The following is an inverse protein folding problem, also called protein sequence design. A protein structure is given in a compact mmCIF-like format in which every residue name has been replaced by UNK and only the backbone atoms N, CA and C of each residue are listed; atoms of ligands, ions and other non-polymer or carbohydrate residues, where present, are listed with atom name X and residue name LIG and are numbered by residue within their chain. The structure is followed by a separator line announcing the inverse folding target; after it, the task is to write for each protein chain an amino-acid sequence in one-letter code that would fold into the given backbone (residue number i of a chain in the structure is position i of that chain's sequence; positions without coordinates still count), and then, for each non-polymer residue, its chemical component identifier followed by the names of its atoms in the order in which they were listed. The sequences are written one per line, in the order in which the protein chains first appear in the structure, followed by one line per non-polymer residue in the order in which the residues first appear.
data_IF_698427871529
#
_entry.id   IF_698427871529
#
_cell.length_a   1.000
_cell.length_b   1.000
_cell.length_c   1.000
_cell.angle_alpha   90.00
_cell.angle_beta   90.00
_cell.angle_gamma   90.00
#
_symmetry.space_group_name_H-M   'P 1'
#
loop_
_entity.id
_entity.type
_entity.pdbx_description
1 polymer ?
#
# COMPACT_ATOMS: atom_id res chain seq x y z
N UNK A 1 23.56 0.88 -7.47
CA UNK A 1 23.27 2.31 -8.20
C UNK A 1 21.84 2.74 -7.92
N UNK A 2 20.93 1.88 -7.60
CA UNK A 2 19.31 2.11 -7.54
C UNK A 2 18.98 3.27 -6.29
N UNK A 3 20.06 2.57 -5.12
CA UNK A 3 19.61 4.26 -3.65
C UNK A 3 19.72 5.20 -4.18
N UNK A 4 20.73 5.75 -4.88
CA UNK A 4 20.92 7.03 -5.40
C UNK A 4 19.72 8.13 -6.24
N UNK A 5 18.99 7.46 -6.94
CA UNK A 5 17.79 7.65 -7.92
C UNK A 5 16.44 7.40 -7.15
N UNK A 6 16.64 6.66 -6.49
CA UNK A 6 15.35 6.46 -5.34
C UNK A 6 15.53 7.68 -3.89
N UNK A 7 16.49 8.54 -3.81
CA UNK A 7 16.86 9.42 -3.10
C UNK A 7 16.75 11.01 -3.57
N UNK A 8 16.56 11.33 -4.25
CA UNK A 8 16.81 12.12 -5.74
C UNK A 8 15.29 12.08 -5.57
N UNK A 9 14.71 11.53 -5.69
CA UNK A 9 13.10 11.48 -6.16
C UNK A 9 12.34 11.54 -4.66
N UNK A 10 12.81 11.05 -3.44
CA UNK A 10 12.04 10.77 -2.37
C UNK A 10 12.29 12.84 -2.14
N UNK A 11 13.62 13.33 -2.34
CA UNK A 11 13.88 14.88 -2.02
C UNK A 11 13.30 15.77 -3.05
N UNK A 12 13.20 15.35 -4.04
CA UNK A 12 11.98 16.27 -4.98
C UNK A 12 11.16 16.41 -4.87
N UNK A 13 10.61 15.19 -4.04
CA UNK A 13 8.77 15.09 -3.69
C UNK A 13 8.90 15.70 -2.14
N UNK A 14 9.95 15.97 -1.84
CA UNK A 14 10.02 16.71 -0.21
C UNK A 14 10.11 18.20 -0.52
N UNK A 15 10.98 18.59 -1.21
CA UNK A 15 10.75 19.94 -2.21
C UNK A 15 9.36 20.59 -2.15
N UNK A 16 8.79 19.89 -3.44
CA UNK A 16 7.54 20.00 -3.77
C UNK A 16 6.61 20.04 -2.69
N UNK A 17 6.32 19.28 -2.03
CA UNK A 17 5.16 19.07 -0.76
C UNK A 17 5.55 19.74 0.58
N UNK A 18 6.49 20.33 0.82
CA UNK A 18 7.31 20.59 2.68
C UNK A 18 7.15 21.90 2.55
N UNK A 19 8.17 22.37 1.32
CA UNK A 19 8.93 23.85 0.75
C UNK A 19 8.15 23.91 0.61
N UNK A 20 7.74 24.24 -0.77
CA UNK A 20 7.11 25.00 -1.72
C UNK A 20 5.10 25.07 -1.53
N UNK A 21 5.10 24.53 -0.03
CA UNK A 21 3.14 24.12 -0.03
C UNK A 21 2.15 24.55 -1.58
N UNK A 22 3.07 23.63 -2.50
CA UNK A 22 2.72 23.77 -4.28
C UNK A 22 1.29 22.77 -4.18
N UNK A 23 1.20 21.97 -2.89
CA UNK A 23 -0.02 20.97 -3.21
C UNK A 23 -1.26 21.64 -2.07
N UNK A 24 -2.02 22.60 -3.20
CA UNK A 24 -3.64 22.41 -2.65
C UNK A 24 -4.05 21.38 -2.69
N UNK A 25 -4.10 20.26 -2.76
CA UNK A 25 -4.41 19.04 -2.82
C UNK A 25 -4.34 18.77 -1.22
N UNK A 26 -5.87 18.76 -0.44
CA UNK A 26 -5.71 18.04 0.83
C UNK A 26 -5.06 16.84 1.04
N UNK A 27 -4.49 16.43 2.17
CA UNK A 27 -4.32 14.92 2.53
C UNK A 27 -5.26 14.46 2.34
N UNK A 28 -4.92 13.29 1.19
CA UNK A 28 -6.40 12.94 0.49
C UNK A 28 -6.81 12.16 1.57
N UNK A 29 -8.04 11.94 2.02
CA UNK A 29 -8.55 10.89 3.17
C UNK A 29 -8.62 10.22 2.48
N UNK A 30 -7.92 9.23 2.82
CA UNK A 30 -8.04 7.70 2.81
C UNK A 30 -9.25 7.17 4.13
N UNK A 31 -9.86 6.39 3.18
CA UNK A 31 -10.79 5.46 4.09
C UNK A 31 -10.18 4.82 5.26
N UNK A 32 -10.48 4.45 6.51
CA UNK A 32 -10.09 3.96 7.73
C UNK A 32 -9.95 2.14 7.65
N UNK A 33 -10.93 1.53 7.22
CA UNK A 33 -11.25 0.34 6.70
C UNK A 33 -11.91 0.17 4.49
N UNK A 34 -11.57 -0.76 4.23
CA UNK A 34 -11.64 -1.29 2.88
C UNK A 34 -12.11 -2.60 2.47
N UNK A 35 -13.67 -2.17 2.07
CA UNK A 35 -14.46 -3.80 2.04
C UNK A 35 -13.41 -4.39 1.09
N UNK A 36 -12.91 -5.93 1.45
CA UNK A 36 -11.82 -6.78 0.21
C UNK A 36 -12.27 -8.04 -0.20
N UNK A 37 -12.56 -8.36 -1.57
CA UNK A 37 -12.82 -9.95 -1.46
C UNK A 37 -11.53 -10.74 -2.00
N UNK A 38 -11.58 -11.88 -1.77
CA UNK A 38 -10.21 -13.07 -1.53
C UNK A 38 -10.65 -13.48 -2.72
N UNK A 39 -9.63 -14.02 -3.70
CA UNK A 39 -9.92 -14.90 -4.37
C UNK A 39 -8.95 -15.43 -5.05
N UNK A 40 -8.89 -16.76 -4.96
CA UNK A 40 -7.49 -18.00 -5.26
C UNK A 40 -7.89 -18.70 -6.25
N UNK A 41 -7.08 -18.95 -7.50
CA UNK A 41 -6.71 -19.75 -8.89
C UNK A 41 -6.53 -21.50 -8.16
N UNK A 42 -7.54 -22.35 -8.20
CA UNK A 42 -7.42 -23.79 -7.59
C UNK A 42 -6.08 -24.12 -7.96
N UNK A 43 -5.52 -23.94 -9.49
CA UNK A 43 -4.76 -24.97 -9.62
C UNK A 43 -2.98 -24.54 -9.49
N UNK A 44 -3.44 -22.97 -8.95
CA UNK A 44 -2.09 -22.48 -8.71
C UNK A 44 -2.02 -21.47 -7.66
N UNK A 45 -0.84 -21.50 -6.73
CA UNK A 45 -0.59 -20.72 -5.68
C UNK A 45 -1.07 -19.39 -5.72
N UNK A 46 -1.62 -18.64 -7.23
CA UNK A 46 -1.61 -17.17 -7.09
C UNK A 46 -3.19 -16.59 -6.75
N UNK A 47 -3.18 -15.32 -5.83
CA UNK A 47 -4.40 -15.09 -5.21
C UNK A 47 -4.56 -13.43 -5.92
N UNK A 48 -5.66 -13.20 -5.45
CA UNK A 48 -5.79 -11.80 -6.19
C UNK A 48 -6.88 -11.38 -5.02
N UNK A 49 -7.26 -9.58 -5.02
CA UNK A 49 -8.04 -9.24 -3.94
C UNK A 49 -8.16 -7.58 -4.52
N UNK A 50 -9.76 -7.96 -4.61
CA UNK A 50 -10.23 -6.82 -5.22
C UNK A 50 -10.95 -5.94 -4.29
N UNK A 51 -11.72 -4.82 -4.40
CA UNK A 51 -13.04 -4.34 -3.74
C UNK A 51 -13.91 -3.40 -4.26
N UNK A 52 -14.66 -4.04 -4.31
CA UNK A 52 -16.40 -3.65 -4.52
C UNK A 52 -16.68 -2.35 -4.42
N UNK A 53 -16.14 -1.52 -3.27
CA UNK A 53 -15.96 0.12 -3.11
C UNK A 53 -15.58 0.63 -3.96
N UNK A 54 -14.03 -0.13 -4.33
CA UNK A 54 -13.52 0.69 -5.00
C UNK A 54 -12.73 0.02 -6.61
N UNK A 55 -13.69 0.61 -7.33
CA UNK A 55 -13.64 -0.73 -8.81
C UNK A 55 -12.38 -0.26 -9.03
N UNK A 56 -11.32 -1.20 -9.67
CA UNK A 56 -9.94 -1.00 -10.22
C UNK A 56 -9.09 -0.82 -9.01
N UNK A 57 -9.30 -0.71 -7.62
CA UNK A 57 -8.60 -1.56 -6.72
C UNK A 57 -8.16 -3.14 -6.80
N UNK A 58 -7.22 -3.41 -7.05
CA UNK A 58 -6.62 -4.85 -6.98
C UNK A 58 -5.26 -4.77 -6.06
N UNK A 59 -5.09 -5.77 -5.73
CA UNK A 59 -3.81 -6.45 -5.64
C UNK A 59 -3.41 -7.87 -5.79
N UNK A 60 -2.23 -8.37 -6.26
CA UNK A 60 -2.34 -9.99 -6.63
C UNK A 60 -0.47 -10.75 -5.99
N UNK A 61 -0.67 -11.94 -5.41
CA UNK A 61 0.78 -12.01 -5.37
C UNK A 61 0.33 -13.67 -4.95
N UNK A 62 1.59 -14.13 -4.46
CA UNK A 62 1.00 -15.61 -4.39
C UNK A 62 1.15 -16.27 -2.57
N UNK A 63 -0.12 -16.88 -2.62
CA UNK A 63 -0.37 -17.60 -1.52
C UNK A 63 0.80 -18.19 -0.32
N UNK A 64 1.85 -18.36 -0.75
CA UNK A 64 2.90 -18.93 -0.02
C UNK A 64 3.36 -17.87 0.64
N UNK A 65 3.59 -16.17 0.35
CA UNK A 65 3.93 -14.89 0.85
C UNK A 65 2.64 -14.43 1.16
N UNK A 66 1.71 -14.38 2.14
CA UNK A 66 0.71 -13.16 2.40
C UNK A 66 1.15 -11.90 2.67
N UNK A 67 2.72 -11.90 3.32
CA UNK A 67 3.21 -10.32 3.85
C UNK A 67 3.50 -9.45 2.51
N UNK A 68 4.26 -10.48 0.93
CA UNK A 68 3.59 -9.46 -0.27
C UNK A 68 2.28 -8.97 -0.58
N UNK A 69 1.45 -9.79 -0.77
CA UNK A 69 0.39 -9.50 -0.94
C UNK A 69 -0.25 -8.55 0.20
N UNK A 70 -0.09 -8.04 1.08
CA UNK A 70 -0.36 -7.49 2.12
C UNK A 70 0.01 -6.09 2.03
N UNK A 71 1.46 -6.05 1.50
CA UNK A 71 2.48 -4.99 1.37
C UNK A 71 1.63 -4.41 -0.32
N UNK A 72 1.44 -5.36 -1.01
CA UNK A 72 0.81 -5.07 -2.61
C UNK A 72 -0.50 -4.27 -2.32
N UNK A 73 -1.38 -4.79 -1.48
CA UNK A 73 -2.74 -4.12 -0.82
C UNK A 73 -2.62 -2.67 -0.53
N UNK A 74 -1.85 -2.49 0.27
CA UNK A 74 -1.72 -1.25 1.07
C UNK A 74 -0.91 0.04 -0.51
N UNK A 75 0.01 -0.32 -0.91
CA UNK A 75 0.31 0.29 -1.96
C UNK A 75 -0.83 0.43 -3.30
N UNK A 76 -1.21 -0.07 -3.09
CA UNK A 76 -2.55 -0.74 -4.69
C UNK A 76 -3.75 0.77 -3.51
N UNK A 77 -3.91 0.61 -2.38
CA UNK A 77 -4.69 1.53 -1.76
C UNK A 77 -4.17 2.86 -1.59
N UNK A 78 -3.17 3.14 -1.23
CA UNK A 78 -2.48 4.03 -1.12
C UNK A 78 -2.22 5.05 -2.50
N UNK A 79 -1.70 4.26 -3.45
CA UNK A 79 -1.84 4.49 -4.84
C UNK A 79 -3.12 5.06 -5.43
N UNK A 80 -4.70 4.44 -4.96
CA UNK A 80 -5.68 4.34 -5.68
C UNK A 80 -6.05 5.47 -5.41
N UNK A 81 -5.79 6.22 -3.79
CA UNK A 81 -6.41 7.51 -3.27
C UNK A 81 -5.11 8.28 -3.76
N UNK A 82 -4.63 8.46 -4.55
CA UNK A 82 -3.05 9.46 -4.96
C UNK A 82 -2.38 10.24 -3.85
N UNK A 83 -2.21 9.15 -2.77
CA UNK A 83 -1.62 9.57 -1.45
C UNK A 83 -0.47 9.42 -1.92
N UNK A 84 0.97 10.58 -1.94
CA UNK A 84 2.33 11.08 -2.26
C UNK A 84 2.99 9.95 -1.66
N UNK A 85 4.37 9.40 -2.36
CA UNK A 85 5.06 7.96 -1.91
C UNK A 85 5.46 8.15 -0.74
N UNK A 86 6.10 9.87 -0.02
CA UNK A 86 6.87 10.26 0.86
C UNK A 86 5.32 10.14 2.31
N UNK A 87 4.23 10.49 1.69
CA UNK A 87 3.62 10.03 3.37
C UNK A 87 2.71 9.00 3.22
N UNK A 88 3.33 8.11 2.44
CA UNK A 88 3.08 6.50 2.56
C UNK A 88 3.89 6.33 3.05
N UNK A 89 5.11 6.23 2.64
CA UNK A 89 6.27 5.69 3.66
C UNK A 89 6.08 6.50 5.27
N UNK A 90 5.64 7.73 5.71
CA UNK A 90 5.61 8.03 6.83
C UNK A 90 4.68 7.30 7.66
N UNK A 91 2.99 6.47 6.79
CA UNK A 91 2.01 6.51 6.87
C UNK A 91 2.65 4.88 7.59
N UNK A 92 3.09 3.59 6.86
CA UNK A 92 3.32 2.65 6.68
C UNK A 92 2.38 1.62 6.08
N UNK A 93 2.00 0.76 6.67
CA UNK A 93 0.90 -0.37 6.31
C UNK A 93 -0.10 -0.40 6.88
N UNK A 94 -1.22 0.54 7.02
CA UNK A 94 -2.22 0.83 7.39
C UNK A 94 -3.77 -0.50 7.44
N UNK A 95 -3.77 -0.62 6.60
CA UNK A 95 -4.72 -1.68 5.90
C UNK A 95 -4.39 -2.81 6.36
N UNK A 96 -5.21 -3.91 7.18
CA UNK A 96 -5.34 -5.08 7.37
C UNK A 96 -5.51 -6.11 5.92
N UNK A 97 -5.03 -6.92 5.76
CA UNK A 97 -5.36 -8.00 5.15
C UNK A 97 -6.31 -9.03 5.73
N UNK A 98 -7.72 -9.36 5.79
CA UNK A 98 -8.44 -10.46 6.01
C UNK A 98 -7.89 -11.68 4.82
N UNK A 99 -7.72 -12.83 5.85
CA UNK A 99 -7.31 -14.12 5.20
C UNK A 99 -8.77 -14.97 5.05
N UNK A 100 -8.64 -15.66 4.25
CA UNK A 100 -9.69 -16.71 4.04
C UNK A 100 -9.91 -17.66 5.42
N UNK A 101 -8.65 -17.89 6.25
CA UNK A 101 -9.03 -18.49 7.19
C UNK A 101 -9.31 -18.15 8.58
N UNK A 102 -9.68 -16.87 8.50
CA UNK A 102 -10.41 -15.64 9.54
C UNK A 102 -9.14 -15.27 10.23
N UNK A 103 -8.30 -15.48 9.85
CA UNK A 103 -6.61 -14.35 10.15
C UNK A 103 -6.75 -13.07 9.85
N UNK A 104 -5.94 -12.36 10.58
CA UNK A 104 -6.16 -10.93 9.69
C UNK A 104 -4.27 -10.76 9.78
N UNK A 105 -3.75 -10.40 8.69
CA UNK A 105 -2.36 -9.44 8.60
C UNK A 105 -3.01 -7.96 9.39
N UNK A 106 -2.63 -7.82 10.75
CA UNK A 106 -3.10 -6.78 11.42
C UNK A 106 -1.59 -5.67 11.22
N UNK A 107 -2.05 -3.92 10.98
CA UNK A 107 -1.34 -3.28 10.97
C UNK A 107 0.49 -3.37 11.29
N UNK A 108 1.38 -3.46 10.85
CA UNK A 108 2.56 -3.49 11.83
C UNK A 108 3.52 -2.06 11.00
N UNK A 109 3.53 -1.26 12.40
CA UNK A 109 4.79 -0.43 12.54
C UNK A 109 6.01 -0.10 11.14
N UNK A 110 5.77 1.53 10.70
CA UNK A 110 6.34 1.20 9.72
C UNK A 110 8.14 1.45 10.37
N UNK A 111 8.39 1.11 11.21
CA UNK A 111 9.46 1.16 12.07
C UNK A 111 10.25 -0.28 11.44
N UNK A 112 9.43 -0.98 11.43
CA UNK A 112 9.84 -2.73 11.30
C UNK A 112 10.60 -3.00 9.86
N UNK A 113 10.69 -1.74 8.45
CA UNK A 113 10.80 -2.15 6.63
C UNK A 113 11.75 -0.50 6.69
N UNK A 114 11.69 -0.15 7.46
CA UNK A 114 12.72 1.13 7.62
C UNK A 114 14.09 1.06 7.51
N UNK A 115 14.51 -0.14 7.13
CA UNK A 115 15.57 -0.68 7.06
C UNK A 115 16.25 -1.62 7.04
N UNK A 116 16.30 -2.57 5.51
CA UNK A 116 17.43 -3.36 5.18
C UNK A 116 17.27 -2.92 3.87
#
# INVERSE_FOLDING_TARGET
MYKIYNTILDFSDYLKYDFLSLSDKPVTQTPTSISIQFHQKPESNFVWIDSRDYPGLFASGYSNDPTELWKCLNDAILSYFGVPRYEAKKRGLPYSLPLPNGQAIVQQDAQKYAGA
#
